data_IF_771824490168
#
_entry.id   IF_771824490168
#
_cell.length_a   1.000
_cell.length_b   1.000
_cell.length_c   1.000
_cell.angle_alpha   90.00
_cell.angle_beta   90.00
_cell.angle_gamma   90.00
#
_symmetry.space_group_name_H-M   'P 1'
#
loop_
_entity.id
_entity.type
_entity.pdbx_description
1 polymer ?
#
# COMPACT_ATOMS: atom_id res chain seq x y z
N UNK A 1 46.16 -18.27 20.10
CA UNK A 1 44.55 -18.53 19.96
C UNK A 1 44.02 -17.05 19.45
N UNK A 2 43.15 -17.68 17.77
CA UNK A 2 43.39 -16.54 17.02
C UNK A 2 41.75 -15.99 17.38
N UNK A 3 41.70 -15.00 17.31
CA UNK A 3 40.23 -14.03 17.54
C UNK A 3 40.02 -13.80 16.02
N UNK A 4 38.49 -14.30 16.00
CA UNK A 4 37.87 -14.18 14.54
C UNK A 4 36.40 -13.14 14.61
N UNK A 5 36.37 -11.92 14.47
CA UNK A 5 35.44 -11.04 14.22
C UNK A 5 34.05 -11.27 13.31
N UNK A 6 32.47 -10.68 13.75
CA UNK A 6 31.80 -11.40 13.41
C UNK A 6 30.86 -10.86 12.27
N UNK A 7 30.41 -11.65 11.45
CA UNK A 7 30.65 -11.58 10.47
C UNK A 7 29.54 -10.32 10.18
N UNK A 8 29.21 -9.30 9.42
CA UNK A 8 28.59 -8.19 9.14
C UNK A 8 27.45 -8.85 8.31
N UNK A 9 26.21 -8.99 8.63
CA UNK A 9 24.96 -9.19 7.98
C UNK A 9 24.85 -7.69 7.27
N UNK A 10 24.73 -8.04 5.96
CA UNK A 10 24.54 -7.47 4.97
C UNK A 10 23.10 -7.05 5.02
N UNK A 11 22.81 -5.76 5.60
CA UNK A 11 21.65 -5.03 5.37
C UNK A 11 20.67 -4.62 4.21
N UNK A 12 20.60 -5.44 3.23
CA UNK A 12 19.84 -4.74 2.13
C UNK A 12 18.42 -3.99 2.63
N UNK A 13 19.32 -2.28 2.48
CA UNK A 13 18.08 -1.56 2.56
C UNK A 13 18.11 -1.36 1.31
N UNK A 14 16.46 -1.80 1.34
CA UNK A 14 15.79 -1.06 -0.02
C UNK A 14 15.79 0.38 -0.76
N UNK A 15 16.98 0.70 -0.64
CA UNK A 15 17.57 2.17 -1.22
C UNK A 15 17.17 2.76 -2.13
N UNK A 16 16.81 4.29 -2.20
CA UNK A 16 16.55 4.96 -2.94
C UNK A 16 16.88 4.83 -4.47
N UNK A 17 18.35 3.88 -4.42
CA UNK A 17 18.42 2.88 -5.90
C UNK A 17 17.14 2.85 -6.72
N UNK A 18 15.87 2.09 -6.28
CA UNK A 18 14.84 1.70 -7.07
C UNK A 18 13.96 2.83 -7.45
N UNK A 19 13.60 3.93 -6.72
CA UNK A 19 13.46 5.18 -6.95
C UNK A 19 14.13 6.55 -8.14
N UNK A 20 15.39 6.31 -7.64
CA UNK A 20 16.35 7.02 -8.67
C UNK A 20 16.47 6.12 -9.93
N UNK A 21 16.47 4.87 -10.33
CA UNK A 21 16.32 3.97 -11.52
C UNK A 21 15.28 4.41 -12.47
N UNK A 22 13.53 4.65 -11.68
CA UNK A 22 12.58 4.88 -12.21
C UNK A 22 13.28 6.20 -12.60
N UNK A 23 13.37 7.24 -11.75
CA UNK A 23 13.99 8.54 -12.55
C UNK A 23 14.75 8.97 -13.01
N UNK A 24 15.50 8.14 -12.88
CA UNK A 24 16.99 8.18 -14.62
C UNK A 24 16.44 7.73 -15.82
N UNK A 25 15.25 6.83 -16.13
CA UNK A 25 15.13 6.50 -16.61
C UNK A 25 14.10 7.63 -17.26
N UNK A 26 12.93 8.08 -16.59
CA UNK A 26 12.25 8.99 -16.90
C UNK A 26 12.30 10.13 -17.13
N UNK A 27 13.61 10.92 -16.78
CA UNK A 27 14.93 11.84 -17.27
C UNK A 27 15.36 11.93 -18.40
N UNK A 28 15.67 10.78 -18.88
CA UNK A 28 16.21 10.61 -20.15
C UNK A 28 15.68 9.91 -21.39
N UNK A 29 13.87 10.64 -20.94
CA UNK A 29 12.87 9.91 -22.08
C UNK A 29 12.35 10.76 -23.04
N UNK A 30 12.56 12.11 -22.95
CA UNK A 30 12.29 12.89 -23.95
C UNK A 30 12.88 14.77 -24.29
N UNK A 31 13.84 14.62 -25.38
CA UNK A 31 14.04 16.06 -25.39
C UNK A 31 13.21 16.95 -25.78
N UNK A 32 12.17 16.90 -26.45
CA UNK A 32 11.59 17.62 -27.26
C UNK A 32 10.05 17.45 -27.08
N UNK A 33 9.07 18.73 -27.59
CA UNK A 33 7.67 18.73 -28.06
C UNK A 33 6.52 19.28 -26.77
N UNK A 34 5.60 20.41 -26.60
CA UNK A 34 5.23 21.06 -27.96
C UNK A 34 3.56 20.80 -27.34
N UNK A 35 2.80 21.58 -27.67
CA UNK A 35 1.57 21.57 -26.92
C UNK A 35 0.51 20.62 -28.25
N UNK A 36 -0.24 20.03 -28.07
CA UNK A 36 -1.29 19.49 -29.25
C UNK A 36 -1.48 17.89 -28.25
N UNK A 37 -2.87 17.62 -28.33
CA UNK A 37 -3.71 16.30 -27.98
C UNK A 37 -2.82 14.96 -28.45
N UNK A 38 -2.06 14.39 -27.61
CA UNK A 38 -1.57 13.04 -28.24
C UNK A 38 -2.11 11.75 -27.03
N UNK A 39 -2.90 11.23 -27.75
CA UNK A 39 -3.21 9.49 -26.79
C UNK A 39 -1.74 8.97 -27.22
N UNK A 40 -1.60 8.61 -26.05
CA UNK A 40 -0.07 7.55 -26.15
C UNK A 40 -0.65 6.12 -25.34
N UNK A 41 -0.65 4.95 -26.44
CA UNK A 41 -0.98 3.82 -26.39
C UNK A 41 0.13 3.28 -26.37
N UNK A 42 0.60 2.53 -25.10
CA UNK A 42 1.73 1.44 -24.86
C UNK A 42 1.71 0.91 -24.12
N UNK A 43 2.15 -0.57 -23.06
CA UNK A 43 1.74 -1.84 -23.77
C UNK A 43 1.88 -2.43 -22.22
N UNK A 44 0.62 -3.40 -21.95
CA UNK A 44 0.98 -4.51 -20.77
C UNK A 44 0.08 -5.56 -20.85
N UNK A 45 -0.59 -5.82 -21.83
CA UNK A 45 -1.54 -6.95 -22.29
C UNK A 45 -0.81 -8.20 -21.83
N UNK A 46 -1.05 -8.80 -20.85
CA UNK A 46 -1.53 -10.34 -20.73
C UNK A 46 -2.46 -11.00 -19.75
N UNK A 47 -4.12 -11.15 -20.28
CA UNK A 47 -4.78 -11.75 -19.84
C UNK A 47 -5.54 -12.00 -20.39
N UNK A 48 -5.35 -13.95 -20.49
CA UNK A 48 -5.76 -15.07 -21.21
C UNK A 48 -7.07 -14.72 -21.51
N UNK A 49 -7.73 -15.29 -22.80
CA UNK A 49 -8.84 -15.51 -23.51
C UNK A 49 -9.71 -16.45 -23.12
N UNK A 50 -10.17 -16.81 -22.17
CA UNK A 50 -11.12 -18.26 -21.96
C UNK A 50 -12.12 -18.38 -23.41
N UNK A 51 -11.75 -19.59 -23.68
CA UNK A 51 -12.75 -20.75 -24.54
C UNK A 51 -12.46 -21.65 -23.66
N UNK A 52 -14.30 -21.82 -23.32
CA UNK A 52 -14.64 -23.36 -22.57
C UNK A 52 -15.24 -24.06 -23.60
N UNK A 53 -15.08 -25.21 -23.71
CA UNK A 53 -15.69 -26.32 -24.26
C UNK A 53 -15.85 -27.59 -23.15
N UNK A 54 -16.88 -27.86 -23.29
CA UNK A 54 -17.42 -29.11 -21.89
C UNK A 54 -17.20 -30.35 -23.28
N UNK A 55 -16.93 -31.37 -23.15
CA UNK A 55 -17.27 -33.02 -23.25
C UNK A 55 -16.76 -34.04 -22.34
N UNK A 56 -17.62 -34.92 -21.97
CA UNK A 56 -17.55 -36.00 -20.94
C UNK A 56 -16.72 -37.05 -21.62
N UNK A 57 -15.85 -37.89 -20.72
CA UNK A 57 -16.21 -39.37 -20.85
C UNK A 57 -15.02 -40.32 -19.91
N UNK A 58 -15.92 -40.69 -18.74
CA UNK A 58 -15.89 -41.65 -17.81
C UNK A 58 -14.26 -42.56 -17.85
N UNK A 59 -13.47 -43.15 -16.94
CA UNK A 59 -13.72 -44.44 -16.22
C UNK A 59 -13.22 -44.91 -14.80
N UNK A 60 -14.06 -45.36 -14.04
CA UNK A 60 -14.19 -46.28 -13.08
C UNK A 60 -13.02 -46.74 -11.97
N UNK A 61 -13.45 -46.31 -10.60
CA UNK A 61 -12.79 -47.08 -9.52
C UNK A 61 -11.66 -47.82 -9.46
N UNK A 62 -11.16 -47.65 -7.89
CA UNK A 62 -11.04 -48.90 -6.79
C UNK A 62 -10.89 -47.69 -5.61
N UNK A 63 -11.26 -48.78 -4.43
CA UNK A 63 -11.73 -48.79 -3.24
C UNK A 63 -10.03 -49.11 -2.41
N UNK A 64 -9.91 -48.83 -1.38
CA UNK A 64 -8.99 -48.97 -0.60
C UNK A 64 -8.01 -48.45 -0.23
N UNK A 65 -7.38 -47.87 1.19
CA UNK A 65 -6.83 -47.84 2.20
C UNK A 65 -6.54 -46.93 3.08
N UNK A 66 -6.98 -46.96 4.36
CA UNK A 66 -6.72 -46.36 5.86
C UNK A 66 -5.16 -46.68 6.10
N UNK A 67 -4.21 -46.15 5.76
CA UNK A 67 -2.75 -45.95 6.78
C UNK A 67 -3.47 -44.31 7.31
N UNK A 68 -3.64 -44.48 9.29
CA UNK A 68 -3.67 -43.96 10.17
C UNK A 68 -2.49 -43.63 10.19
N UNK A 69 -1.85 -42.35 10.05
CA UNK A 69 -0.91 -41.39 10.58
C UNK A 69 -0.91 -40.64 11.86
N UNK A 70 -0.73 -41.50 13.26
CA UNK A 70 -0.52 -40.73 14.49
C UNK A 70 0.20 -39.56 14.37
N UNK A 71 -0.31 -38.51 13.92
CA UNK A 71 0.44 -37.54 13.90
C UNK A 71 0.46 -36.95 15.28
N UNK A 72 0.71 -36.83 16.71
CA UNK A 72 0.75 -36.11 17.93
C UNK A 72 0.03 -34.98 17.95
N UNK A 73 -0.81 -34.77 18.66
CA UNK A 73 -1.10 -33.19 18.63
C UNK A 73 -0.39 -32.72 19.40
N UNK A 74 0.14 -31.85 18.90
CA UNK A 74 1.34 -30.56 19.08
C UNK A 74 0.81 -29.68 18.47
N UNK A 75 -0.42 -28.79 18.31
CA UNK A 75 -0.30 -27.52 17.46
C UNK A 75 0.71 -26.86 17.29
N UNK A 76 1.29 -26.09 16.58
CA UNK A 76 2.36 -25.34 16.20
C UNK A 76 2.48 -24.53 17.63
N UNK A 77 3.67 -24.41 17.79
CA UNK A 77 4.13 -23.39 19.63
C UNK A 77 3.55 -22.20 19.00
N UNK A 78 3.17 -21.88 20.08
CA UNK A 78 2.89 -20.00 20.50
C UNK A 78 4.21 -19.59 19.74
N UNK A 79 3.93 -18.91 18.56
CA UNK A 79 4.96 -18.40 18.18
C UNK A 79 5.01 -16.37 19.32
N UNK A 80 5.80 -16.69 20.24
CA UNK A 80 6.05 -15.23 20.80
C UNK A 80 5.93 -14.19 19.81
N UNK A 81 4.69 -13.40 20.21
CA UNK A 81 4.79 -12.16 19.77
C UNK A 81 6.44 -11.42 19.80
N UNK A 82 6.80 -10.58 18.67
CA UNK A 82 8.04 -9.71 18.57
C UNK A 82 7.85 -9.06 19.96
N UNK A 83 8.81 -9.30 20.47
CA UNK A 83 9.61 -8.83 21.70
C UNK A 83 9.46 -7.43 21.60
N UNK A 84 8.93 -6.49 22.53
CA UNK A 84 8.54 -5.24 22.78
C UNK A 84 9.78 -3.81 22.25
N UNK A 85 9.97 -3.73 20.70
CA UNK A 85 10.06 -2.93 19.89
C UNK A 85 9.06 -2.33 19.04
N UNK A 86 8.09 -1.63 19.65
CA UNK A 86 7.37 -0.93 18.22
C UNK A 86 7.32 0.14 17.66
N UNK A 87 8.68 0.01 17.56
CA UNK A 87 9.54 1.68 17.18
C UNK A 87 9.85 2.17 15.37
N UNK A 88 8.87 1.23 14.76
CA UNK A 88 8.95 2.14 13.68
C UNK A 88 8.32 3.51 13.51
N UNK A 89 9.03 4.61 13.40
CA UNK A 89 8.67 5.45 13.79
C UNK A 89 8.14 6.01 12.37
N UNK A 90 6.78 6.71 12.26
CA UNK A 90 6.14 7.35 10.69
C UNK A 90 7.53 7.76 10.38
N UNK A 91 7.72 8.31 8.97
CA UNK A 91 8.30 9.13 8.56
C UNK A 91 7.91 10.62 9.25
N UNK A 92 9.51 11.62 9.70
CA UNK A 92 9.37 12.93 10.10
C UNK A 92 8.38 13.95 8.64
N UNK A 93 8.28 14.99 9.34
CA UNK A 93 7.45 15.90 8.37
C UNK A 93 8.57 16.00 7.20
N UNK A 94 9.76 15.65 7.15
CA UNK A 94 10.25 16.12 6.09
C UNK A 94 10.80 14.64 5.09
N UNK A 95 9.59 14.31 4.82
CA UNK A 95 9.61 12.75 4.05
C UNK A 95 9.67 13.18 2.57
N UNK A 96 11.06 12.55 2.05
CA UNK A 96 11.73 12.74 0.68
C UNK A 96 11.12 11.28 -0.26
N UNK A 97 10.30 10.66 -0.10
CA UNK A 97 9.62 9.47 -0.89
C UNK A 97 10.33 7.45 -0.54
N UNK A 98 9.41 7.02 -1.24
CA UNK A 98 9.86 5.47 -1.35
C UNK A 98 8.88 5.16 0.31
N UNK A 99 9.03 3.67 0.18
CA UNK A 99 8.21 3.31 1.32
C UNK A 99 8.94 2.44 2.71
N UNK A 100 8.98 2.41 3.43
CA UNK A 100 9.48 1.56 4.84
C UNK A 100 8.06 1.04 5.75
N UNK A 101 9.15 0.92 6.87
CA UNK A 101 10.34 0.55 6.96
C UNK A 101 10.72 -1.43 6.10
N UNK A 102 11.80 -1.14 6.11
CA UNK A 102 12.18 -2.55 6.03
C UNK A 102 11.18 -3.58 7.30
N UNK A 103 10.60 -4.73 6.77
CA UNK A 103 9.85 -5.53 7.70
C UNK A 103 9.23 -6.80 7.19
N UNK A 104 9.27 -7.72 7.96
CA UNK A 104 8.79 -9.18 7.51
C UNK A 104 7.76 -9.12 6.59
N UNK A 105 7.86 -9.45 5.34
CA UNK A 105 7.07 -9.68 4.38
C UNK A 105 6.25 -11.34 4.09
N UNK A 106 5.34 -10.98 3.24
CA UNK A 106 4.61 -12.29 3.23
C UNK A 106 4.37 -13.22 2.23
N UNK A 107 3.41 -13.66 1.33
CA UNK A 107 2.78 -14.24 0.51
C UNK A 107 1.15 -14.20 0.79
N UNK A 108 0.58 -14.40 -0.47
CA UNK A 108 -1.36 -14.46 -0.44
C UNK A 108 -0.62 -16.24 0.03
N UNK A 109 -0.22 -16.69 -0.41
CA UNK A 109 -0.01 -18.51 0.04
C UNK A 109 0.12 -18.70 0.96
N UNK A 110 0.81 -17.55 2.24
CA UNK A 110 1.42 -17.87 3.60
C UNK A 110 1.35 -16.33 4.18
N UNK A 111 0.17 -15.91 4.51
CA UNK A 111 -0.43 -14.71 5.15
C UNK A 111 0.13 -14.63 6.64
N UNK A 112 0.42 -13.71 6.78
CA UNK A 112 1.17 -13.57 8.53
C UNK A 112 0.21 -14.31 9.28
N UNK A 113 0.78 -14.80 10.41
CA UNK A 113 0.39 -15.07 11.70
C UNK A 113 0.06 -14.59 12.86
N UNK A 114 0.44 -12.80 12.68
CA UNK A 114 0.35 -11.94 13.64
C UNK A 114 -0.22 -10.98 12.83
N UNK A 115 -0.82 -9.68 13.72
CA UNK A 115 -1.04 -8.57 13.20
C UNK A 115 0.07 -7.83 12.40
N UNK A 116 -0.52 -7.31 10.79
CA UNK A 116 0.68 -7.20 9.47
C UNK A 116 0.35 -6.22 9.17
N UNK A 117 0.88 -5.19 8.92
CA UNK A 117 0.52 -4.21 8.08
C UNK A 117 1.02 -4.34 6.50
N UNK A 118 0.56 -3.96 5.80
CA UNK A 118 0.53 -3.81 4.20
C UNK A 118 1.97 -4.45 3.71
N UNK A 119 1.72 -5.99 3.68
CA UNK A 119 3.09 -6.69 3.96
C UNK A 119 3.21 -8.19 3.29
N UNK A 120 2.25 -8.35 2.36
CA UNK A 120 1.77 -9.47 0.99
C UNK A 120 2.59 -8.25 -0.21
N UNK A 121 3.55 -9.57 -0.43
CA UNK A 121 4.53 -8.84 -1.53
C UNK A 121 3.49 -9.50 -3.61
N UNK A 122 2.21 -10.53 -2.86
CA UNK A 122 1.90 -10.71 -4.48
C UNK A 122 0.47 -10.99 -4.23
N UNK A 123 -0.48 -10.13 -3.32
CA UNK A 123 -1.50 -9.47 -3.62
C UNK A 123 -1.57 -9.76 -5.17
N UNK A 124 -3.39 -10.73 -5.49
CA UNK A 124 -3.35 -10.27 -6.55
C UNK A 124 -4.62 -9.40 -7.47
N UNK A 125 -5.10 -8.52 -6.46
CA UNK A 125 -5.80 -7.47 -7.01
C UNK A 125 -4.79 -6.19 -6.90
N UNK A 126 -3.50 -6.15 -5.74
CA UNK A 126 -2.95 -5.03 -5.65
C UNK A 126 -1.66 -5.17 -6.07
N UNK A 127 -1.21 -6.52 -5.92
CA UNK A 127 0.33 -6.22 -6.16
C UNK A 127 1.25 -6.35 -4.99
N UNK A 128 2.39 -5.93 -4.88
CA UNK A 128 3.69 -6.11 -3.46
C UNK A 128 2.57 -4.76 -3.20
N UNK A 129 2.23 -5.11 -1.48
CA UNK A 129 1.48 -4.19 -0.99
C UNK A 129 2.46 -3.07 -0.09
N UNK A 130 3.95 -3.10 -0.30
CA UNK A 130 4.91 -2.43 0.35
C UNK A 130 4.60 -0.97 -0.54
N UNK A 131 4.34 -1.04 -1.92
CA UNK A 131 3.95 0.17 -2.53
C UNK A 131 2.67 0.52 -2.78
N UNK A 132 2.01 0.73 -2.05
CA UNK A 132 0.62 1.05 -1.49
C UNK A 132 0.52 2.62 -2.13
N UNK A 133 0.82 3.91 -2.15
CA UNK A 133 0.68 5.11 -2.57
C UNK A 133 0.88 5.22 -4.07
N UNK A 134 0.02 5.89 -4.20
CA UNK A 134 -0.40 6.29 -5.65
C UNK A 134 -0.83 7.64 -6.62
N UNK A 135 -0.38 8.15 -7.28
CA UNK A 135 -1.18 9.21 -7.70
C UNK A 135 -1.81 9.60 -9.14
N UNK A 136 -2.90 10.01 -9.72
CA UNK A 136 -3.53 10.01 -10.59
C UNK A 136 -3.75 11.62 -10.52
N UNK A 137 -4.31 12.43 -11.90
CA UNK A 137 -4.41 13.61 -12.31
C UNK A 137 -6.12 13.00 -11.83
N UNK A 138 -7.21 14.64 -11.10
CA UNK A 138 -8.48 14.23 -11.12
C UNK A 138 -9.12 14.38 -12.44
N UNK A 139 -10.19 13.32 -12.25
CA UNK A 139 -11.39 13.41 -13.50
C UNK A 139 -10.16 12.32 -14.71
N UNK A 140 -9.03 12.07 -14.32
CA UNK A 140 -8.28 10.90 -15.33
C UNK A 140 -8.97 9.26 -15.08
N UNK A 141 -8.64 8.55 -15.84
CA UNK A 141 -9.06 6.65 -15.62
C UNK A 141 -8.23 6.67 -14.31
N UNK A 142 -8.61 5.32 -13.80
CA UNK A 142 -8.11 4.80 -12.57
C UNK A 142 -6.89 3.63 -13.23
N UNK A 143 -6.90 3.32 -14.30
CA UNK A 143 -5.82 2.94 -14.68
C UNK A 143 -4.49 3.84 -14.73
N UNK A 144 -4.25 4.68 -14.27
CA UNK A 144 -3.55 6.05 -14.76
C UNK A 144 -2.59 5.72 -13.31
N UNK A 145 -2.91 5.59 -12.01
CA UNK A 145 -2.18 5.72 -10.96
C UNK A 145 -1.14 5.02 -11.04
N UNK A 146 0.05 6.05 -10.55
CA UNK A 146 1.20 5.53 -10.75
C UNK A 146 2.01 6.38 -9.65
N UNK A 147 3.55 5.59 -8.84
CA UNK A 147 4.13 6.22 -7.93
C UNK A 147 4.99 7.59 -8.52
N UNK A 148 4.93 7.81 -9.74
CA UNK A 148 5.33 9.29 -10.59
C UNK A 148 4.97 9.38 -11.51
N UNK A 149 4.20 11.17 -11.19
CA UNK A 149 3.44 11.69 -12.52
C UNK A 149 4.46 13.01 -12.81
N UNK A 150 4.08 13.34 -14.36
CA UNK A 150 4.08 14.89 -14.63
C UNK A 150 2.98 15.73 -14.11
N UNK A 151 2.88 17.26 -13.76
CA UNK A 151 2.37 17.94 -13.30
C UNK A 151 1.95 19.41 -13.88
N UNK A 152 1.10 20.25 -13.14
CA UNK A 152 1.58 21.81 -13.00
C UNK A 152 0.71 22.15 -11.74
N UNK A 153 0.36 23.78 -11.95
CA UNK A 153 -0.30 24.64 -11.09
C UNK A 153 -1.72 24.19 -11.82
N UNK A 154 -2.57 24.90 -10.95
CA UNK A 154 -4.19 24.61 -11.25
C UNK A 154 -4.57 23.43 -11.34
N UNK A 155 -3.63 22.55 -11.03
CA UNK A 155 -4.42 21.09 -12.11
C UNK A 155 -4.80 20.43 -10.23
N UNK A 156 -5.81 19.18 -9.92
CA UNK A 156 -6.12 18.34 -8.56
C UNK A 156 -5.92 17.03 -9.38
N UNK A 157 -4.94 16.26 -8.40
CA UNK A 157 -4.53 14.77 -8.33
C UNK A 157 -5.69 14.19 -7.02
N UNK A 158 -5.78 12.80 -7.60
CA UNK A 158 -6.43 12.20 -6.62
C UNK A 158 -5.02 11.11 -6.07
N UNK A 159 -4.65 10.68 -4.94
CA UNK A 159 -4.13 10.04 -4.44
C UNK A 159 -5.02 8.72 -3.67
N UNK A 160 -4.09 7.77 -3.79
CA UNK A 160 -4.62 6.56 -3.41
C UNK A 160 -3.95 5.74 -2.40
N UNK A 161 -4.36 5.42 -1.26
CA UNK A 161 -3.47 4.52 -0.48
C UNK A 161 -3.79 3.25 -0.36
N UNK A 162 -3.10 2.20 -0.32
CA UNK A 162 -3.64 0.44 -0.05
C UNK A 162 -3.73 0.70 1.66
N UNK A 163 -4.78 -0.03 2.71
CA UNK A 163 -4.77 0.01 3.85
C UNK A 163 -5.11 -2.05 3.99
N UNK A 164 -4.22 -2.57 4.45
CA UNK A 164 -4.10 -3.91 4.67
C UNK A 164 -3.92 -4.78 5.81
N UNK A 165 -5.00 -5.83 6.55
CA UNK A 165 -4.66 -6.60 7.87
C UNK A 165 -4.35 -7.83 7.18
N UNK A 166 -2.70 -8.11 7.27
CA UNK A 166 -2.73 -9.30 6.49
C UNK A 166 -2.15 -10.29 7.37
N UNK A 167 -3.13 -10.40 8.29
CA UNK A 167 -3.32 -11.65 8.82
C UNK A 167 -3.78 -12.80 8.23
N UNK A 168 -3.53 -14.26 8.19
CA UNK A 168 -4.32 -15.04 7.64
C UNK A 168 -5.62 -15.64 8.30
N UNK A 169 -6.48 -15.51 7.72
CA UNK A 169 -8.08 -15.53 7.66
C UNK A 169 -8.52 -17.47 8.72
N UNK A 170 -7.58 -17.77 8.25
CA UNK A 170 -7.79 -19.29 9.96
C UNK A 170 -7.58 -18.36 11.38
N UNK A 171 -6.73 -17.54 11.21
CA UNK A 171 -6.58 -16.63 12.80
C UNK A 171 -7.89 -15.66 13.02
N UNK A 172 -8.58 -15.13 12.29
CA UNK A 172 -10.11 -14.43 12.80
C UNK A 172 -10.60 -14.75 13.55
N UNK A 173 -9.76 -13.15 14.67
CA UNK A 173 -10.49 -13.61 16.04
C UNK A 173 -10.07 -11.44 15.90
N UNK A 174 -11.01 -11.25 17.71
CA UNK A 174 -10.50 -9.98 18.30
C UNK A 174 -8.94 -9.63 18.01
N UNK A 175 -8.05 -10.51 18.30
CA UNK A 175 -6.83 -10.23 18.53
C UNK A 175 -6.15 -10.45 17.16
N UNK A 176 -6.63 -10.31 15.83
CA UNK A 176 -6.07 -10.58 14.74
C UNK A 176 -6.48 -8.64 14.02
N UNK A 177 -7.40 -8.53 14.67
CA UNK A 177 -8.07 -6.77 14.55
C UNK A 177 -6.76 -5.94 14.67
N UNK A 178 -6.47 -5.22 14.12
CA UNK A 178 -5.92 -3.80 13.85
C UNK A 178 -6.57 -2.65 14.54
N UNK A 179 -6.15 -2.26 16.14
CA UNK A 179 -6.26 -1.36 17.24
C UNK A 179 -5.91 -0.07 16.44
N UNK A 180 -6.77 1.29 17.04
CA UNK A 180 -6.01 2.28 16.82
C UNK A 180 -5.74 2.48 15.62
N UNK A 181 -5.78 1.96 14.29
CA UNK A 181 -5.64 2.51 13.10
C UNK A 181 -5.94 3.75 12.73
N UNK A 182 -4.65 4.20 12.02
CA UNK A 182 -4.69 5.66 11.52
C UNK A 182 -3.70 5.98 10.18
N UNK A 183 -4.35 6.90 9.25
CA UNK A 183 -3.63 6.98 7.93
C UNK A 183 -3.27 8.65 8.49
N UNK A 184 -1.92 8.80 8.01
CA UNK A 184 -1.17 10.21 8.23
C UNK A 184 -0.48 10.73 6.90
N UNK A 185 -0.93 12.08 6.28
CA UNK A 185 -0.90 12.47 4.87
C UNK A 185 0.26 13.51 5.13
N UNK A 186 1.21 13.55 4.23
CA UNK A 186 2.70 14.31 4.60
C UNK A 186 2.55 14.58 3.54
N UNK A 187 2.73 16.01 2.78
CA UNK A 187 2.58 17.12 1.58
C UNK A 187 3.80 17.55 1.52
N UNK A 188 5.19 17.21 0.92
CA UNK A 188 6.24 18.14 1.16
C UNK A 188 6.53 18.73 -0.60
N UNK A 189 6.53 20.29 -0.39
CA UNK A 189 6.49 20.51 -2.02
C UNK A 189 8.07 21.32 -2.11
N UNK A 190 9.11 20.62 -3.18
CA UNK A 190 10.34 21.48 -3.15
C UNK A 190 9.89 21.91 -4.51
N UNK A 191 10.86 22.26 -5.36
CA UNK A 191 10.51 23.55 -6.06
C UNK A 191 10.00 23.40 -7.36
N UNK A 192 10.39 22.01 -7.99
CA UNK A 192 9.89 21.42 -9.09
C UNK A 192 9.72 20.09 -8.51
N UNK A 193 9.63 19.59 -7.50
CA UNK A 193 9.61 18.08 -7.04
C UNK A 193 8.99 18.06 -5.75
N UNK A 194 7.61 17.44 -5.64
CA UNK A 194 6.76 17.19 -4.88
C UNK A 194 6.06 15.62 -4.40
N UNK A 195 6.68 15.53 -3.14
CA UNK A 195 6.58 14.31 -2.71
C UNK A 195 5.53 14.15 -1.84
N UNK A 196 4.32 12.75 -1.92
CA UNK A 196 3.23 12.90 -1.47
C UNK A 196 3.28 11.41 -0.08
N UNK A 197 3.68 11.73 0.93
CA UNK A 197 3.82 10.57 1.86
C UNK A 197 2.60 10.07 2.91
N UNK A 198 2.09 8.43 2.77
CA UNK A 198 1.02 8.33 3.60
C UNK A 198 1.64 7.27 4.60
N UNK A 199 1.61 7.79 6.48
CA UNK A 199 2.16 7.01 6.99
C UNK A 199 1.10 6.21 7.43
N UNK A 200 0.82 4.45 7.41
CA UNK A 200 -0.47 4.17 7.90
C UNK A 200 0.64 3.15 9.58
N UNK A 201 -0.40 3.27 11.04
CA UNK A 201 0.04 3.27 12.33
C UNK A 201 -0.88 2.26 12.63
N UNK A 202 -1.01 1.58 13.88
CA UNK A 202 -1.75 0.41 14.62
C UNK A 202 -1.06 0.60 16.14
N UNK A 203 -1.81 0.40 16.90
CA UNK A 203 -1.45 0.22 18.32
C UNK A 203 -0.86 -1.03 18.78
N UNK A 204 -0.99 -2.05 17.61
CA UNK A 204 -0.39 -3.18 17.63
C UNK A 204 -0.24 -3.74 16.37
N UNK A 205 0.42 -2.58 15.52
CA UNK A 205 1.37 -3.03 14.47
C UNK A 205 2.78 -2.36 14.23
N UNK A 206 3.72 -2.64 13.48
CA UNK A 206 4.79 -2.26 13.21
C UNK A 206 4.25 -1.01 11.93
N UNK A 207 4.17 0.60 12.39
CA UNK A 207 4.09 1.29 11.20
C UNK A 207 4.29 1.16 10.04
N UNK A 208 4.01 1.98 8.53
CA UNK A 208 4.71 1.49 7.57
C UNK A 208 4.01 2.90 7.16
N UNK A 209 4.86 3.06 5.74
CA UNK A 209 4.57 4.77 5.01
C UNK A 209 5.49 4.37 3.74
N UNK A 210 4.75 5.03 2.83
CA UNK A 210 5.11 5.19 1.26
C UNK A 210 4.58 6.19 0.64
N UNK A 211 4.99 6.39 -0.52
CA UNK A 211 4.75 7.98 -1.25
C UNK A 211 4.84 7.77 -2.62
N UNK A 212 4.27 9.07 -3.11
CA UNK A 212 4.21 9.29 -4.46
C UNK A 212 4.74 10.70 -5.05
N UNK A 213 5.16 10.45 -6.43
CA UNK A 213 6.26 11.78 -6.67
C UNK A 213 4.74 13.05 -7.93
N UNK A 214 4.92 14.52 -7.31
CA UNK A 214 4.19 14.58 -8.95
C UNK A 214 5.63 15.44 -9.33
N UNK A 215 6.12 15.87 -10.54
CA UNK A 215 7.27 16.50 -10.97
C UNK A 215 6.65 17.88 -11.69
N UNK A 216 6.95 18.82 -11.63
CA UNK A 216 6.62 20.05 -12.09
C UNK A 216 7.46 21.06 -12.91
N UNK A 217 7.32 22.11 -14.22
CA UNK A 217 8.12 22.49 -14.94
C UNK A 217 8.53 24.11 -14.06
N UNK A 218 7.18 24.62 -13.70
CA UNK A 218 7.02 25.71 -13.02
C UNK A 218 7.25 25.67 -11.36
N UNK A 219 7.26 26.43 -10.72
CA UNK A 219 7.58 26.48 -9.38
C UNK A 219 6.11 26.33 -8.33
N UNK A 220 5.84 25.63 -7.87
CA UNK A 220 4.54 24.93 -7.11
C UNK A 220 4.64 24.69 -5.74
N UNK A 221 3.48 24.60 -5.24
CA UNK A 221 3.13 24.04 -4.00
C UNK A 221 2.46 22.76 -3.95
N UNK A 222 1.43 21.86 -3.05
CA UNK A 222 0.83 20.85 -3.12
C UNK A 222 0.34 21.32 -1.50
N UNK A 223 -1.24 21.68 -2.19
CA UNK A 223 -2.20 21.69 -1.01
C UNK A 223 -2.99 20.61 -1.10
N UNK A 224 -3.30 20.18 0.28
CA UNK A 224 -4.52 19.41 0.95
C UNK A 224 -6.10 20.07 0.07
N UNK A 225 -6.89 19.27 -0.47
CA UNK A 225 -8.57 19.98 -0.16
C UNK A 225 -9.12 19.10 0.69
N UNK A 226 -9.56 20.12 1.80
CA UNK A 226 -10.42 20.07 2.72
C UNK A 226 -11.52 18.95 2.23
N UNK A 227 -11.84 17.92 3.38
CA UNK A 227 -13.31 16.84 3.32
C UNK A 227 -12.99 16.24 2.13
N UNK A 228 -11.55 16.29 1.27
CA UNK A 228 -11.61 15.33 -0.49
C UNK A 228 -11.48 13.93 0.42
N UNK A 229 -10.77 13.78 1.64
CA UNK A 229 -10.86 11.92 2.09
C UNK A 229 -11.46 11.21 2.42
N UNK A 230 -11.76 10.22 1.71
CA UNK A 230 -12.70 9.07 1.82
C UNK A 230 -11.89 7.52 2.30
N UNK A 231 -12.21 7.11 3.07
CA UNK A 231 -11.75 5.42 3.34
C UNK A 231 -12.88 3.91 2.71
N UNK A 232 -12.39 3.68 1.33
CA UNK A 232 -12.93 3.05 0.62
C UNK A 232 -13.05 1.30 1.11
N UNK A 233 -13.99 0.49 1.90
CA UNK A 233 -14.08 -0.85 2.12
C UNK A 233 -15.55 -1.57 1.89
N UNK A 234 -15.21 -2.71 1.62
CA UNK A 234 -15.88 -3.68 0.74
C UNK A 234 -17.28 -3.68 1.77
N UNK A 235 -17.52 -3.61 3.21
CA UNK A 235 -18.35 -3.27 3.50
C UNK A 235 -19.30 -1.69 3.47
N UNK A 236 -20.07 -1.64 3.09
CA UNK A 236 -20.69 0.04 3.29
C UNK A 236 -20.37 0.80 2.13
N UNK A 237 -19.16 0.43 1.22
CA UNK A 237 -18.47 1.53 -0.06
C UNK A 237 -17.79 2.18 0.87
N UNK A 238 -17.19 2.04 2.41
CA UNK A 238 -16.30 3.50 2.84
C UNK A 238 -17.46 4.24 3.18
N UNK A 239 -16.01 5.70 3.88
CA UNK A 239 -16.57 6.43 4.51
C UNK A 239 -16.13 7.85 4.98
N UNK A 240 -16.72 9.17 4.74
CA UNK A 240 -15.63 10.06 4.51
C UNK A 240 -15.01 10.32 6.08
N UNK A 241 -14.00 10.70 6.06
CA UNK A 241 -12.80 11.07 7.31
C UNK A 241 -13.50 12.10 7.98
N UNK A 242 -13.42 12.19 9.15
CA UNK A 242 -13.92 13.37 9.84
C UNK A 242 -12.75 13.99 10.44
N UNK A 243 -11.69 13.25 10.66
CA UNK A 243 -10.55 13.78 10.83
C UNK A 243 -9.60 14.38 9.89
N UNK A 244 -9.22 15.78 9.65
CA UNK A 244 -7.76 15.74 8.71
C UNK A 244 -6.74 14.94 8.88
N UNK A 245 -6.43 14.16 7.95
CA UNK A 245 -4.81 13.28 7.67
C UNK A 245 -3.73 14.07 7.76
N UNK A 246 -3.86 15.47 7.41
CA UNK A 246 -2.54 16.35 7.34
C UNK A 246 -1.83 16.98 8.73
N UNK A 247 -2.89 16.70 9.98
CA UNK A 247 -2.38 16.50 11.26
C UNK A 247 -1.35 15.48 11.41
N UNK A 248 -0.33 15.98 12.42
CA UNK A 248 0.68 14.69 13.33
C UNK A 248 -0.30 13.69 14.05
N UNK A 249 -1.77 13.79 14.23
CA UNK A 249 -2.35 12.79 14.69
C UNK A 249 -2.80 12.11 13.88
N UNK A 250 -2.54 12.27 12.47
CA UNK A 250 -3.44 11.88 11.01
C UNK A 250 -4.73 11.55 11.61
N UNK A 251 -5.78 10.66 10.30
CA UNK A 251 -6.94 10.18 10.62
C UNK A 251 -7.39 8.72 11.06
N UNK A 252 -8.46 8.64 11.89
CA UNK A 252 -8.75 7.32 12.33
C UNK A 252 -9.32 6.77 10.80
N UNK A 253 -9.22 5.30 10.91
CA UNK A 253 -9.65 4.47 9.81
C UNK A 253 -10.25 3.42 10.60
N UNK A 254 -11.08 2.44 9.56
CA UNK A 254 -11.59 1.28 10.55
C UNK A 254 -12.80 0.54 9.09
N UNK A 255 -13.49 -0.54 9.55
CA UNK A 255 -14.30 -1.11 8.57
C UNK A 255 -15.63 -0.68 8.23
N UNK A 256 -15.91 0.21 9.37
CA UNK A 256 -17.26 0.47 9.12
C UNK A 256 -17.76 1.95 9.41
N UNK A 257 -16.59 2.50 10.07
CA UNK A 257 -16.52 3.96 10.41
C UNK A 257 -15.00 4.14 11.51
N UNK A 258 -14.82 5.36 11.22
CA UNK A 258 -13.81 5.90 11.66
C UNK A 258 -13.06 5.22 13.11
N UNK A 259 -13.36 4.39 13.78
CA UNK A 259 -12.72 3.75 14.74
C UNK A 259 -11.23 3.10 15.64
N UNK A 260 -10.74 2.80 14.12
CA UNK A 260 -9.73 2.32 14.56
C UNK A 260 -9.52 1.09 14.49
N UNK A 261 -10.77 0.22 14.38
CA UNK A 261 -10.93 -1.15 14.05
C UNK A 261 -11.10 -1.60 12.73
N UNK A 262 -9.80 -2.98 11.96
CA UNK A 262 -9.39 -3.34 11.01
C UNK A 262 -9.65 -4.91 11.17
N UNK A 263 -10.91 -5.56 10.81
CA UNK A 263 -10.48 -6.91 11.44
C UNK A 263 -9.58 -7.87 9.82
N UNK A 264 -9.98 -8.82 9.97
CA UNK A 264 -9.84 -9.92 9.47
C UNK A 264 -10.83 -10.72 9.20
N UNK A 265 -10.86 -11.56 8.06
CA UNK A 265 -11.36 -13.13 7.81
C UNK A 265 -12.90 -11.98 6.74
N UNK A 266 -13.62 -12.99 6.81
CA UNK A 266 -14.86 -12.19 5.92
C UNK A 266 -16.54 -11.92 6.73
N UNK A 267 -17.26 -11.23 6.54
CA UNK A 267 -18.57 -10.97 7.31
C UNK A 267 -19.44 -11.85 6.91
N UNK A 268 -20.88 -11.88 7.18
CA UNK A 268 -21.85 -13.29 6.76
C UNK A 268 -22.16 -12.94 5.44
N UNK A 269 -21.88 -12.56 4.49
CA UNK A 269 -21.96 -12.45 3.01
C UNK A 269 -21.44 -12.68 2.41
N UNK A 270 -20.01 -13.16 3.06
CA UNK A 270 -18.61 -13.53 2.20
C UNK A 270 -17.98 -12.72 1.92
N UNK A 271 -17.51 -11.26 2.40
CA UNK A 271 -17.11 -10.12 1.95
C UNK A 271 -16.13 -10.10 2.48
N UNK A 272 -14.52 -9.80 2.21
CA UNK A 272 -13.64 -9.27 2.83
C UNK A 272 -13.86 -8.44 3.69
N UNK A 273 -12.80 -8.76 4.99
CA UNK A 273 -12.60 -7.54 5.81
C UNK A 273 -11.39 -6.33 6.15
N UNK A 274 -10.13 -7.57 5.12
CA UNK A 274 -9.09 -7.25 6.08
C UNK A 274 -8.17 -6.40 5.26
N UNK A 275 -8.92 -5.41 4.43
CA UNK A 275 -8.76 -4.35 3.47
C UNK A 275 -9.53 -3.03 3.15
N UNK A 276 -8.64 -2.17 2.66
CA UNK A 276 -9.31 -1.01 2.07
C UNK A 276 -8.55 -0.12 1.83
N UNK A 277 -8.54 1.34 1.24
CA UNK A 277 -7.84 1.90 0.34
C UNK A 277 -8.40 3.62 1.03
N UNK A 278 -7.36 4.08 1.09
CA UNK A 278 -8.01 5.55 1.58
C UNK A 278 -7.44 6.48 0.09
N UNK A 279 -8.56 7.45 -0.27
CA UNK A 279 -8.40 8.25 -1.24
C UNK A 279 -8.08 10.09 -0.77
N UNK A 280 -7.69 10.65 -1.41
CA UNK A 280 -7.69 11.69 -0.93
C UNK A 280 -7.49 12.81 -1.89
N UNK A 281 -7.82 14.60 -2.14
CA UNK A 281 -7.24 15.04 -2.88
C UNK A 281 -6.13 16.15 -2.69
N UNK A 282 -5.29 16.43 -3.91
CA UNK A 282 -4.29 17.77 -3.09
C UNK A 282 -4.54 18.37 -5.05
N UNK A 283 -4.48 19.58 -4.45
CA UNK A 283 -4.15 20.48 -5.65
C UNK A 283 -3.00 20.99 -5.23
N UNK A 284 -2.30 21.65 -6.90
CA UNK A 284 -1.08 22.25 -7.05
C UNK A 284 -1.00 23.90 -7.22
N UNK A 285 -1.15 24.58 -6.48
CA UNK A 285 -0.74 25.84 -6.93
C UNK A 285 0.23 26.76 -7.21
N UNK A 286 0.48 27.75 -7.91
CA UNK A 286 1.29 28.39 -8.06
C UNK A 286 1.77 29.31 -6.47
N UNK A 287 3.59 29.47 -6.36
CA UNK A 287 3.89 30.07 -5.76
C UNK A 287 3.95 31.41 -6.28
N UNK A 288 3.69 32.30 -5.88
CA UNK A 288 3.86 33.85 -6.58
C UNK A 288 5.16 33.92 -5.61
N UNK A 289 5.90 34.21 -6.47
CA UNK A 289 7.06 35.10 -6.44
C UNK A 289 7.08 36.20 -5.63
N UNK A 290 8.03 35.99 -4.79
CA UNK A 290 8.24 37.73 -4.03
C UNK A 290 8.85 38.97 -5.13
N UNK A 291 8.11 38.86 -5.87
CA UNK A 291 8.87 40.39 -6.64
C UNK A 291 9.19 41.02 -6.25
#
# INVERSE_FOLDING_TARGET
MTDKPPRARRVVRGTWAAHVRKMAAFLRADPRWTIGTAISTAIGAAALVVAISVALASSNTSAGQQDAIDVGDKGPPPVAAPTDDPGATPPSDDYDGGWGPDREVFTTANPAGYVALNSITDNPVHGDERNFVQVRQAGAPNETYSDVIRGGPGTEYVVYAWVANNVADNFASPVATLRGLRARVILNSGSNEHVIGVAISADNATAVWDGATIFTRESSALEYVDGSAWFHTNPDGGFALADDPTTAKGALLGQHFADGELPVGRDSDGEYLGHGYLTFRVKMVEVQGAG
#
